data_IF_810393431941
#
_entry.id   IF_810393431941
#
_cell.length_a   1.000
_cell.length_b   1.000
_cell.length_c   1.000
_cell.angle_alpha   90.00
_cell.angle_beta   90.00
_cell.angle_gamma   90.00
#
_symmetry.space_group_name_H-M   'P 1'
#
loop_
_entity.id
_entity.type
_entity.pdbx_description
1 polymer ?
#
# COMPACT_ATOMS: atom_id res chain seq x y z
N UNK A 1 24.68 46.72 -5.17
CA UNK A 1 25.02 46.10 -6.52
C UNK A 1 23.55 44.33 -6.16
N UNK A 2 22.51 45.02 -6.93
CA UNK A 2 21.29 43.83 -6.55
C UNK A 2 21.02 43.40 -8.34
N UNK A 3 22.10 42.05 -8.67
CA UNK A 3 21.92 41.45 -9.62
C UNK A 3 20.15 40.48 -10.26
N UNK A 4 19.24 41.82 -11.10
CA UNK A 4 18.49 40.77 -11.02
C UNK A 4 18.59 40.01 -12.25
N UNK A 5 18.13 38.22 -12.04
CA UNK A 5 18.21 37.38 -12.95
C UNK A 5 16.93 37.22 -13.76
N UNK A 6 17.32 37.58 -14.89
CA UNK A 6 16.33 37.57 -16.06
C UNK A 6 16.25 35.95 -16.25
N UNK A 7 15.05 35.05 -16.15
CA UNK A 7 15.41 33.76 -16.54
C UNK A 7 14.61 33.59 -18.05
N UNK A 8 15.70 33.91 -18.69
CA UNK A 8 15.68 33.67 -20.26
C UNK A 8 16.06 32.19 -20.53
N UNK A 9 14.89 31.52 -21.78
CA UNK A 9 15.23 30.44 -22.39
C UNK A 9 15.29 29.33 -22.04
N UNK A 10 14.00 28.69 -21.82
CA UNK A 10 13.81 27.23 -21.98
C UNK A 10 12.36 26.66 -22.07
N UNK A 11 11.50 27.19 -22.60
CA UNK A 11 10.30 27.26 -22.97
C UNK A 11 9.75 27.60 -24.99
N UNK A 12 10.43 26.55 -25.76
CA UNK A 12 10.06 26.60 -26.93
C UNK A 12 10.26 24.91 -27.49
N UNK A 13 9.53 24.14 -27.75
CA UNK A 13 7.97 24.60 -29.15
C UNK A 13 7.29 23.52 -28.65
N UNK A 14 5.47 23.77 -28.87
CA UNK A 14 4.40 23.33 -29.56
C UNK A 14 3.05 24.02 -29.70
N UNK A 15 3.37 24.59 -31.39
CA UNK A 15 2.52 25.46 -32.36
C UNK A 15 1.33 26.01 -32.18
N UNK A 16 1.32 27.52 -32.37
CA UNK A 16 0.07 27.99 -33.05
C UNK A 16 -1.29 27.70 -32.57
N UNK A 17 -1.79 29.27 -32.50
CA UNK A 17 -2.22 30.03 -33.56
C UNK A 17 -2.74 31.32 -32.39
N UNK A 18 -2.57 32.60 -33.31
CA UNK A 18 -3.00 33.67 -33.40
C UNK A 18 -2.70 34.96 -31.94
N UNK A 19 -2.37 35.92 -32.34
CA UNK A 19 -1.86 37.29 -31.66
C UNK A 19 -2.15 37.59 -30.92
N UNK A 20 -1.68 38.08 -29.08
CA UNK A 20 -2.17 39.57 -28.80
C UNK A 20 -1.05 39.67 -27.90
N UNK A 21 -0.46 40.58 -27.95
CA UNK A 21 0.52 41.12 -27.48
C UNK A 21 0.11 41.46 -25.99
N UNK A 22 1.24 40.94 -24.73
CA UNK A 22 1.35 41.76 -23.87
C UNK A 22 2.22 40.72 -23.50
N UNK A 23 3.73 40.67 -23.92
CA UNK A 23 5.22 40.56 -22.84
C UNK A 23 5.15 40.46 -21.34
N UNK A 24 4.06 40.51 -21.03
CA UNK A 24 4.43 40.29 -19.09
C UNK A 24 5.99 39.07 -18.44
N UNK A 25 6.68 39.62 -18.35
CA UNK A 25 7.87 38.85 -17.95
C UNK A 25 7.28 38.36 -16.73
N UNK A 26 6.60 37.06 -16.64
CA UNK A 26 5.89 36.36 -15.05
C UNK A 26 6.96 36.16 -14.39
N UNK A 27 7.58 37.16 -13.35
CA UNK A 27 9.05 36.86 -12.56
C UNK A 27 8.61 35.76 -11.51
N UNK A 28 8.24 34.36 -11.44
CA UNK A 28 7.87 33.34 -10.95
C UNK A 28 8.81 33.57 -9.35
N UNK A 29 8.56 34.60 -8.77
CA UNK A 29 9.83 34.74 -7.35
C UNK A 29 8.67 33.95 -6.11
N UNK A 30 7.36 34.05 -6.51
CA UNK A 30 6.72 33.41 -5.18
C UNK A 30 5.97 31.95 -5.02
N UNK A 31 5.20 31.27 -4.92
CA UNK A 31 4.97 30.30 -4.49
C UNK A 31 3.27 30.10 -5.56
N UNK A 32 2.64 31.31 -5.49
CA UNK A 32 1.36 31.65 -5.54
C UNK A 32 1.33 31.17 -6.92
N UNK A 33 2.32 32.53 -7.73
CA UNK A 33 2.57 32.55 -9.18
C UNK A 33 3.21 31.50 -9.77
N UNK A 34 3.88 30.48 -9.09
CA UNK A 34 4.31 29.52 -9.71
C UNK A 34 3.40 28.61 -10.01
N UNK A 35 2.42 28.39 -8.89
CA UNK A 35 1.72 27.18 -8.85
C UNK A 35 0.22 28.05 -10.31
N UNK A 36 -0.32 28.77 -9.86
CA UNK A 36 -0.99 29.64 -11.28
C UNK A 36 0.09 29.05 -12.41
N UNK A 37 0.66 29.73 -12.50
CA UNK A 37 1.22 29.17 -13.79
C UNK A 37 1.58 27.95 -14.53
N UNK A 38 1.53 26.99 -13.45
CA UNK A 38 1.77 25.90 -13.32
C UNK A 38 0.22 25.10 -13.47
N UNK A 39 -0.61 25.48 -13.10
CA UNK A 39 -1.95 25.40 -13.53
C UNK A 39 -2.65 25.98 -14.77
N UNK A 40 -2.63 27.24 -15.56
CA UNK A 40 -2.53 27.46 -16.63
C UNK A 40 -1.53 26.52 -17.95
N UNK A 41 -0.20 26.25 -17.29
CA UNK A 41 0.65 25.96 -19.03
C UNK A 41 0.77 24.28 -18.72
N UNK A 42 0.16 23.11 -18.09
CA UNK A 42 0.18 22.08 -17.49
C UNK A 42 -0.25 21.45 -19.05
N UNK A 43 0.10 20.84 -19.47
CA UNK A 43 -0.03 19.78 -20.88
C UNK A 43 -1.02 19.04 -21.31
N UNK A 44 -1.80 18.58 -19.78
CA UNK A 44 -2.72 17.97 -19.71
C UNK A 44 -3.93 19.11 -18.40
N UNK A 45 -5.22 19.64 -18.90
CA UNK A 45 -5.60 20.29 -17.72
C UNK A 45 -5.43 19.58 -16.51
N UNK A 46 -4.62 20.17 -15.23
CA UNK A 46 -4.87 19.99 -13.89
C UNK A 46 -6.23 19.40 -13.71
N UNK A 47 -6.43 18.15 -13.04
CA UNK A 47 -7.73 17.99 -12.23
C UNK A 47 -8.17 18.84 -10.75
N UNK A 48 -9.55 19.00 -10.64
CA UNK A 48 -9.82 19.77 -9.71
C UNK A 48 -9.04 19.54 -7.95
N UNK A 49 -8.82 17.71 -7.99
CA UNK A 49 -8.07 17.60 -6.84
C UNK A 49 -6.92 17.45 -6.73
N UNK A 50 -6.03 17.80 -7.95
CA UNK A 50 -4.65 18.40 -7.88
C UNK A 50 -4.21 19.56 -7.53
N UNK A 51 -5.47 20.37 -8.39
CA UNK A 51 -4.89 21.99 -8.12
C UNK A 51 -5.56 22.17 -6.36
N UNK A 52 -6.26 21.40 -5.78
CA UNK A 52 -6.91 21.63 -4.65
C UNK A 52 -5.63 20.90 -3.52
N UNK A 53 -4.66 19.87 -3.58
CA UNK A 53 -3.57 19.31 -2.75
C UNK A 53 -2.46 20.33 -3.17
N UNK A 54 -2.15 21.05 -4.33
CA UNK A 54 -1.27 22.01 -4.31
C UNK A 54 -1.46 23.16 -3.87
N UNK A 55 -2.83 23.79 -4.07
CA UNK A 55 -3.06 25.20 -3.32
C UNK A 55 -3.09 25.06 -1.97
N UNK A 56 -3.26 24.00 -1.30
CA UNK A 56 -3.39 23.56 0.18
C UNK A 56 -1.60 23.16 0.80
N UNK A 57 -0.71 23.12 -0.26
CA UNK A 57 0.34 22.98 0.01
C UNK A 57 1.48 24.42 -0.20
N UNK A 58 1.05 24.95 -0.88
CA UNK A 58 1.10 26.41 -1.27
C UNK A 58 0.93 27.26 0.04
N UNK A 59 -0.84 27.66 0.61
CA UNK A 59 -1.49 27.98 1.44
C UNK A 59 -0.57 27.57 2.66
N UNK A 60 -0.24 26.20 2.85
CA UNK A 60 0.33 25.84 4.46
C UNK A 60 2.06 26.43 4.52
N UNK A 61 3.09 26.20 3.44
CA UNK A 61 4.13 26.62 3.15
C UNK A 61 3.91 28.55 3.53
N UNK A 62 3.13 28.69 2.58
CA UNK A 62 3.11 30.35 2.55
C UNK A 62 2.81 30.85 1.26
N UNK A 63 2.04 31.54 0.42
CA UNK A 63 1.20 32.11 -0.92
C UNK A 63 2.40 32.86 -1.47
N UNK A 64 2.95 34.04 -0.42
CA UNK A 64 4.08 35.08 -0.85
C UNK A 64 5.37 34.43 -0.48
N UNK A 65 5.69 32.91 0.02
CA UNK A 65 6.82 32.67 0.13
C UNK A 65 7.85 32.55 -1.20
N UNK A 66 9.01 32.99 -1.49
CA UNK A 66 10.02 33.01 -2.04
C UNK A 66 10.67 31.46 -2.70
N UNK A 67 10.42 31.20 -3.69
CA UNK A 67 10.89 29.59 -3.69
C UNK A 67 12.02 29.24 -3.38
N UNK A 68 13.29 30.10 -4.09
CA UNK A 68 14.06 29.55 -3.67
C UNK A 68 14.74 29.31 -2.02
N UNK A 69 13.72 29.84 -1.27
CA UNK A 69 14.28 29.71 0.26
C UNK A 69 13.59 28.81 1.22
N UNK A 70 12.72 27.65 0.42
CA UNK A 70 11.97 26.74 1.17
C UNK A 70 13.09 25.81 1.02
N UNK A 71 12.90 25.22 2.56
CA UNK A 71 13.74 23.99 2.77
C UNK A 71 13.51 22.63 2.76
N UNK A 72 14.26 21.57 2.40
CA UNK A 72 13.62 19.91 2.66
C UNK A 72 13.51 19.73 3.73
N UNK A 73 13.44 20.40 4.92
CA UNK A 73 12.51 20.59 6.48
C UNK A 73 11.54 20.87 6.25
N UNK A 74 11.21 21.55 5.56
CA UNK A 74 9.44 22.43 5.48
C UNK A 74 8.94 21.87 5.16
N UNK A 75 9.32 20.96 3.79
CA UNK A 75 8.68 20.01 2.67
C UNK A 75 8.87 18.42 3.53
N UNK A 76 9.38 18.37 4.20
CA UNK A 76 9.29 17.14 5.59
C UNK A 76 7.84 17.32 6.52
N UNK A 77 7.89 18.49 6.99
CA UNK A 77 6.65 19.05 7.70
C UNK A 77 5.45 19.38 7.40
N UNK A 78 5.52 19.66 6.14
CA UNK A 78 4.25 19.28 5.06
C UNK A 78 4.23 18.06 4.76
N UNK A 79 4.89 17.25 4.78
CA UNK A 79 4.54 15.36 4.47
C UNK A 79 3.88 15.40 5.40
N UNK A 80 4.46 15.38 6.95
CA UNK A 80 3.41 15.17 8.22
C UNK A 80 2.07 15.30 8.28
N UNK A 81 1.82 16.90 7.72
CA UNK A 81 0.79 17.42 8.04
C UNK A 81 -0.68 16.65 6.93
N UNK A 82 0.39 16.32 5.73
CA UNK A 82 -0.35 15.94 4.52
C UNK A 82 -0.70 14.54 4.87
N UNK A 83 -0.03 13.60 5.92
CA UNK A 83 -0.27 11.81 6.18
C UNK A 83 -1.79 12.41 7.01
N UNK A 84 -1.41 13.18 8.20
CA UNK A 84 -2.88 13.27 9.05
C UNK A 84 -3.97 13.59 8.48
N UNK A 85 -4.48 14.34 7.12
CA UNK A 85 -5.46 14.50 6.72
C UNK A 85 -5.81 13.67 5.38
N UNK A 86 -5.08 12.79 4.73
CA UNK A 86 -5.15 12.04 3.66
C UNK A 86 -5.28 10.75 3.80
N UNK A 87 -6.37 10.47 3.68
CA UNK A 87 -7.06 8.81 3.64
C UNK A 87 -5.90 8.02 2.49
N UNK A 88 -5.56 7.07 3.08
CA UNK A 88 -4.41 6.00 2.84
C UNK A 88 -4.77 5.66 1.51
N UNK A 89 -5.94 5.65 1.15
CA UNK A 89 -6.17 5.11 -0.56
C UNK A 89 -5.83 6.17 -1.69
N UNK A 90 -6.24 7.52 -1.55
CA UNK A 90 -5.84 8.45 -2.34
C UNK A 90 -4.45 9.43 -2.23
N UNK A 91 -3.92 9.06 -1.02
CA UNK A 91 -2.21 9.67 -0.77
C UNK A 91 -1.35 9.65 -1.36
N UNK A 92 -1.42 8.00 -2.35
CA UNK A 92 -0.49 8.07 -3.21
C UNK A 92 -0.38 8.83 -4.58
N UNK A 93 -1.72 9.15 -5.23
CA UNK A 93 -2.23 10.02 -6.18
C UNK A 93 -2.09 11.25 -5.86
N UNK A 94 -2.62 11.59 -4.71
CA UNK A 94 -2.34 13.13 -4.27
C UNK A 94 -0.78 13.59 -3.95
N UNK A 95 -0.24 12.78 -3.25
CA UNK A 95 1.79 12.88 -3.30
C UNK A 95 2.35 12.81 -4.58
N UNK A 96 1.74 12.10 -5.70
CA UNK A 96 1.96 12.76 -6.87
C UNK A 96 2.08 13.94 -7.73
N UNK A 97 0.56 14.47 -7.49
CA UNK A 97 0.28 15.76 -8.02
C UNK A 97 1.07 16.82 -7.47
N UNK A 98 2.10 16.92 -5.96
CA UNK A 98 2.51 17.71 -5.27
C UNK A 98 4.14 17.00 -5.63
N UNK A 99 4.42 16.08 -5.48
CA UNK A 99 5.49 15.33 -6.37
C UNK A 99 5.90 16.70 -8.21
N UNK A 100 4.71 16.29 -8.87
CA UNK A 100 5.00 17.24 -10.14
C UNK A 100 5.16 18.31 -10.35
N UNK A 101 4.12 18.75 -8.89
CA UNK A 101 4.75 20.52 -8.75
C UNK A 101 6.33 20.75 -8.38
N UNK A 102 6.75 20.22 -7.64
CA UNK A 102 7.81 20.68 -7.01
C UNK A 102 9.03 19.98 -7.41
N UNK A 103 8.54 19.28 -8.68
CA UNK A 103 9.51 18.86 -9.77
C UNK A 103 9.80 19.53 -10.65
N UNK A 104 8.42 20.37 -11.08
CA UNK A 104 8.50 21.40 -12.03
C UNK A 104 9.15 22.52 -11.40
N UNK A 105 8.92 23.16 -9.95
CA UNK A 105 9.98 23.86 -9.83
C UNK A 105 11.40 23.89 -9.73
N UNK A 106 11.86 22.63 -9.32
CA UNK A 106 13.40 22.34 -10.20
C UNK A 106 13.71 22.64 -11.41
N UNK A 107 12.53 22.07 -12.58
CA UNK A 107 12.65 22.00 -13.74
C UNK A 107 13.01 23.71 -14.64
N UNK A 108 12.79 24.17 -13.79
CA UNK A 108 12.59 25.88 -14.20
C UNK A 108 13.33 26.71 -13.20
N UNK A 109 14.32 26.19 -12.52
CA UNK A 109 15.85 26.61 -11.77
C UNK A 109 14.77 27.73 -10.58
N UNK A 110 13.53 27.23 -10.32
CA UNK A 110 12.66 27.99 -9.23
C UNK A 110 13.43 27.78 -7.79
N UNK A 111 13.57 26.38 -7.24
CA UNK A 111 13.86 26.04 -6.25
C UNK A 111 15.20 25.44 -6.24
N UNK A 112 16.26 26.25 -4.76
CA UNK A 112 17.36 25.82 -4.33
C UNK A 112 17.68 24.01 -4.10
N UNK A 113 16.61 22.88 -4.76
CA UNK A 113 17.26 21.56 -4.77
C UNK A 113 16.13 20.25 -4.83
N UNK A 114 16.84 19.17 -5.24
CA UNK A 114 15.05 18.02 -5.47
C UNK A 114 13.94 18.39 -3.72
N UNK A 115 13.33 19.16 -4.17
CA UNK A 115 12.48 19.74 -2.98
C UNK A 115 11.37 18.31 -3.03
N UNK A 116 11.20 17.51 -3.93
CA UNK A 116 10.12 16.75 -4.40
C UNK A 116 10.86 15.27 -3.40
N UNK A 117 12.36 15.44 -2.85
CA UNK A 117 12.69 14.22 -2.53
C UNK A 117 12.11 13.76 -1.10
N UNK A 118 12.02 15.06 -0.45
CA UNK A 118 11.72 15.08 0.76
C UNK A 118 10.23 14.86 1.20
N UNK A 119 9.34 15.07 0.22
CA UNK A 119 8.18 14.48 0.17
C UNK A 119 8.05 13.25 0.70
N UNK A 120 7.92 12.45 1.91
CA UNK A 120 8.00 10.84 2.06
C UNK A 120 6.89 10.78 2.86
N UNK A 121 5.29 9.93 2.47
CA UNK A 121 4.94 9.57 3.33
C UNK A 121 5.54 8.32 3.93
N UNK A 122 5.06 7.76 4.95
CA UNK A 122 5.52 6.71 6.03
C UNK A 122 4.34 5.54 4.95
N UNK A 123 5.25 4.76 4.11
CA UNK A 123 4.24 3.59 3.40
C UNK A 123 3.87 2.83 4.95
N UNK A 124 2.46 3.18 4.62
CA UNK A 124 1.44 2.23 5.62
C UNK A 124 1.40 1.10 4.50
N UNK A 125 1.42 0.23 4.77
CA UNK A 125 1.58 -1.23 3.77
C UNK A 125 0.32 -1.58 3.08
N UNK A 126 -0.59 -0.73 3.55
CA UNK A 126 -1.88 -0.56 3.01
C UNK A 126 -2.16 -0.31 1.81
N UNK A 127 -1.46 0.56 1.04
CA UNK A 127 -1.10 0.58 -0.38
C UNK A 127 -0.77 0.05 -1.42
N UNK A 128 0.48 -1.43 -0.66
CA UNK A 128 0.50 -2.16 -1.67
C UNK A 128 -0.26 -3.48 -1.72
N UNK A 129 -1.25 -3.20 -0.62
CA UNK A 129 -2.34 -4.50 -0.10
C UNK A 129 -3.50 -3.97 -1.10
N UNK A 130 -3.91 -2.54 -0.97
CA UNK A 130 -5.30 -2.34 -1.82
C UNK A 130 -4.58 -2.73 -3.51
N UNK A 131 -3.35 -1.81 -4.07
CA UNK A 131 -3.64 -1.79 -5.26
C UNK A 131 -2.89 -3.62 -5.94
N UNK A 132 -3.05 -4.61 -5.10
CA UNK A 132 -2.96 -5.76 -5.18
C UNK A 132 -4.48 -5.97 -5.97
N UNK A 133 -5.28 -5.53 -4.40
CA UNK A 133 -6.78 -6.14 -4.78
C UNK A 133 -7.62 -5.68 -6.00
N UNK A 134 -6.90 -3.87 -6.05
CA UNK A 134 -7.20 -3.44 -7.34
C UNK A 134 -7.03 -3.81 -8.78
N UNK A 135 -5.57 -4.05 -8.71
CA UNK A 135 -5.37 -4.52 -10.29
C UNK A 135 -5.56 -6.67 -10.18
N UNK A 136 -6.55 -7.09 -9.22
CA UNK A 136 -7.24 -8.78 -9.45
C UNK A 136 -8.79 -8.13 -8.97
N UNK A 137 -9.01 -7.15 -9.75
CA UNK A 137 -10.32 -6.54 -10.27
C UNK A 137 -10.91 -7.85 -10.97
N UNK A 138 -11.38 -9.18 -10.49
CA UNK A 138 -11.68 -10.03 -11.31
C UNK A 138 -11.49 -11.77 -10.48
N UNK A 139 -10.37 -11.08 -9.26
CA UNK A 139 -10.22 -12.73 -8.47
C UNK A 139 -11.54 -12.55 -7.34
N UNK A 140 -12.41 -13.24 -7.58
CA UNK A 140 -13.13 -14.30 -6.06
C UNK A 140 -12.19 -14.44 -5.14
N UNK A 141 -12.38 -13.75 -3.87
CA UNK A 141 -11.37 -14.67 -3.27
C UNK A 141 -11.74 -15.83 -2.42
N UNK A 142 -11.75 -17.19 -2.72
CA UNK A 142 -12.39 -17.95 -2.03
C UNK A 142 -11.70 -18.96 -0.80
N UNK A 143 -12.01 -18.46 0.13
CA UNK A 143 -12.19 -19.04 1.82
C UNK A 143 -12.85 -20.61 1.92
N UNK A 144 -11.98 -21.19 2.62
CA UNK A 144 -13.04 -22.23 3.28
C UNK A 144 -13.77 -22.12 4.73
N UNK A 145 -15.19 -22.55 4.79
CA UNK A 145 -15.31 -22.24 5.90
C UNK A 145 -14.87 -21.83 7.40
N UNK A 146 -14.07 -23.05 7.18
CA UNK A 146 -12.91 -22.64 8.58
C UNK A 146 -12.29 -21.45 8.65
N UNK A 147 -11.79 -20.96 7.34
CA UNK A 147 -11.22 -19.84 7.18
C UNK A 147 -11.34 -18.71 7.07
N UNK A 148 -12.98 -18.46 6.67
CA UNK A 148 -13.92 -17.64 6.57
C UNK A 148 -14.04 -17.18 8.38
N UNK A 149 -14.33 -18.14 8.86
CA UNK A 149 -14.31 -18.45 10.65
C UNK A 149 -13.68 -17.51 11.53
N UNK A 150 -12.25 -18.07 11.07
CA UNK A 150 -10.99 -18.03 11.28
C UNK A 150 -10.51 -16.28 10.99
N UNK A 151 -10.45 -15.97 10.02
CA UNK A 151 -10.93 -14.43 9.64
C UNK A 151 -11.74 -13.65 10.78
N UNK A 152 -12.96 -14.04 11.24
CA UNK A 152 -14.00 -13.34 11.71
C UNK A 152 -13.56 -13.23 13.25
N UNK A 153 -13.13 -13.86 13.53
CA UNK A 153 -12.54 -14.54 14.78
C UNK A 153 -11.19 -13.52 15.01
N UNK A 154 -10.35 -13.46 14.11
CA UNK A 154 -9.06 -12.11 14.18
C UNK A 154 -9.77 -11.34 14.27
N UNK A 155 -10.48 -10.77 13.32
CA UNK A 155 -11.36 -9.44 13.06
C UNK A 155 -12.05 -8.87 14.71
N UNK A 156 -12.76 -9.74 15.42
CA UNK A 156 -13.21 -9.89 16.93
C UNK A 156 -12.06 -9.62 17.76
N UNK A 157 -11.23 -10.43 17.83
CA UNK A 157 -9.84 -9.86 18.58
C UNK A 157 -9.53 -8.76 18.60
N UNK A 158 -9.15 -8.37 17.02
CA UNK A 158 -8.28 -6.92 16.92
C UNK A 158 -8.86 -5.65 17.68
N UNK A 159 -11.01 -5.80 17.18
CA UNK A 159 -11.34 -5.00 17.09
C UNK A 159 -11.95 -4.52 18.81
N UNK A 160 -11.68 -5.79 19.68
CA UNK A 160 -11.54 -5.90 21.04
C UNK A 160 -10.23 -5.63 21.76
N UNK A 161 -9.22 -5.40 21.36
CA UNK A 161 -8.10 -5.44 21.44
C UNK A 161 -7.41 -3.66 20.92
N UNK A 162 -8.43 -2.69 20.11
CA UNK A 162 -8.18 -1.58 19.95
C UNK A 162 -8.49 -0.15 20.83
N UNK A 163 -9.57 -0.50 22.00
CA UNK A 163 -9.32 0.20 22.72
C UNK A 163 -8.86 0.49 23.52
N UNK A 164 -8.37 -1.03 24.36
CA UNK A 164 -6.95 -1.00 25.44
C UNK A 164 -5.88 -0.13 25.09
N UNK A 165 -5.16 -0.45 23.60
CA UNK A 165 -4.51 0.14 22.46
C UNK A 165 -4.13 1.49 22.24
N UNK A 166 -5.76 2.21 22.04
CA UNK A 166 -6.03 3.70 22.70
C UNK A 166 -6.29 3.98 23.92
N UNK A 167 -6.05 3.81 25.11
CA UNK A 167 -5.44 3.70 25.86
C UNK A 167 -4.25 3.81 26.57
N UNK A 168 -3.68 2.88 26.02
CA UNK A 168 -2.18 2.62 25.97
C UNK A 168 -1.13 4.22 25.10
N UNK A 169 -1.94 4.30 24.06
CA UNK A 169 -1.18 6.08 23.35
C UNK A 169 -1.81 7.29 24.13
N UNK A 170 -2.70 6.63 24.55
CA UNK A 170 -3.76 8.07 25.89
C UNK A 170 -2.76 8.35 26.61
N UNK A 171 -2.19 7.09 27.58
CA UNK A 171 -1.17 7.13 28.93
C UNK A 171 -0.10 7.47 28.16
N UNK A 172 0.61 6.97 26.98
CA UNK A 172 2.27 7.68 26.59
C UNK A 172 1.81 8.92 26.26
N UNK A 173 0.90 9.74 26.00
CA UNK A 173 0.60 10.74 25.19
C UNK A 173 0.76 11.89 26.73
N UNK A 174 0.14 11.52 27.87
CA UNK A 174 0.13 12.31 29.26
C UNK A 174 1.77 12.61 29.98
N UNK A 175 2.74 11.72 29.35
CA UNK A 175 3.84 11.80 30.20
C UNK A 175 4.60 12.87 29.73
N UNK A 176 4.23 13.75 28.85
CA UNK A 176 4.42 15.33 28.71
C UNK A 176 5.70 15.68 28.18
N UNK A 177 6.80 14.85 27.83
CA UNK A 177 8.09 14.98 26.91
C UNK A 177 7.87 14.35 25.36
N UNK A 178 6.77 15.15 24.46
CA UNK A 178 6.50 14.64 23.30
C UNK A 178 7.85 14.44 22.45
N UNK A 179 8.99 15.03 22.77
CA UNK A 179 9.81 15.42 21.51
C UNK A 179 10.91 14.03 21.60
N UNK A 180 11.17 13.58 22.05
CA UNK A 180 11.54 11.97 22.22
C UNK A 180 10.86 10.83 23.29
N UNK A 181 9.34 10.40 22.87
CA UNK A 181 8.76 9.48 23.64
C UNK A 181 8.46 8.14 22.42
N UNK A 182 9.94 7.53 22.70
CA UNK A 182 10.07 5.94 22.20
C UNK A 182 8.65 5.34 22.40
N UNK A 183 8.40 5.02 23.73
CA UNK A 183 7.14 4.52 24.26
C UNK A 183 5.67 5.35 23.41
N UNK A 184 5.58 5.97 23.19
CA UNK A 184 4.47 6.86 22.48
C UNK A 184 4.64 6.44 21.03
N UNK A 185 6.00 6.44 20.55
CA UNK A 185 5.77 6.07 18.95
C UNK A 185 5.56 5.08 18.78
N UNK A 186 6.10 4.01 19.68
CA UNK A 186 5.78 2.60 19.52
C UNK A 186 4.18 2.09 19.55
N UNK A 187 3.45 2.84 20.47
CA UNK A 187 2.16 2.84 20.52
C UNK A 187 1.47 3.19 19.63
N UNK A 188 1.46 4.15 18.87
CA UNK A 188 1.47 4.72 17.65
C UNK A 188 1.35 3.58 16.68
N UNK A 189 2.48 2.79 16.38
CA UNK A 189 3.06 2.35 15.34
C UNK A 189 1.69 0.92 15.66
N UNK A 190 1.96 0.06 16.77
CA UNK A 190 0.90 -0.74 17.18
C UNK A 190 -0.48 -0.42 16.93
N UNK A 191 -0.97 0.86 17.18
CA UNK A 191 -2.45 0.62 16.63
C UNK A 191 -2.44 0.87 14.65
N UNK A 192 -1.12 1.54 14.80
CA UNK A 192 -1.52 1.62 12.83
C UNK A 192 -1.30 0.04 12.45
N UNK A 193 -0.62 -0.50 13.02
CA UNK A 193 -0.21 -2.14 12.30
C UNK A 193 -1.60 -2.97 12.41
N UNK A 194 -2.30 -2.63 13.77
CA UNK A 194 -3.91 -3.93 14.04
C UNK A 194 -5.09 -2.86 12.95
N UNK A 195 -4.79 -1.46 12.63
CA UNK A 195 -5.51 -0.82 12.30
C UNK A 195 -5.95 -1.95 10.14
N UNK A 196 -4.51 -1.80 10.14
CA UNK A 196 -3.42 -2.52 8.79
C UNK A 196 -4.69 -3.68 8.73
N UNK A 197 -4.23 -4.37 9.94
CA UNK A 197 -4.69 -5.65 9.56
C UNK A 197 -6.63 -5.83 9.99
N UNK A 198 -6.96 -5.44 10.52
CA UNK A 198 -8.41 -5.07 10.39
C UNK A 198 -8.90 -4.38 9.50
N UNK A 199 -8.19 -3.62 8.34
CA UNK A 199 -9.11 -3.23 7.27
C UNK A 199 -8.50 -4.17 6.19
N UNK A 200 -7.08 -5.46 6.25
CA UNK A 200 -7.28 -6.18 5.74
C UNK A 200 -8.17 -7.68 5.52
N UNK A 201 -8.74 -7.63 6.67
CA UNK A 201 -9.23 -9.10 7.05
C UNK A 201 -10.86 -8.35 6.30
N UNK A 202 -11.16 -7.13 6.43
CA UNK A 202 -12.39 -6.97 6.29
C UNK A 202 -12.46 -6.50 4.60
N UNK A 203 -11.57 -6.14 4.13
CA UNK A 203 -11.10 -6.12 2.36
C UNK A 203 -11.84 -7.74 2.21
N UNK A 204 -10.76 -8.58 2.96
CA UNK A 204 -11.20 -9.99 2.25
C UNK A 204 -12.27 -10.78 2.29
N UNK A 205 -12.95 -10.06 3.68
CA UNK A 205 -14.52 -11.12 4.11
C UNK A 205 -15.21 -10.36 3.13
N UNK A 206 -14.95 -9.14 2.88
CA UNK A 206 -16.32 -8.55 2.21
C UNK A 206 -16.41 -8.87 0.57
N UNK A 207 -15.42 -9.21 -0.01
CA UNK A 207 -15.02 -10.17 -1.21
C UNK A 207 -14.82 -11.67 -1.27
N UNK A 208 -14.70 -12.17 -0.21
CA UNK A 208 -14.83 -13.38 0.34
C UNK A 208 -16.31 -14.68 -0.27
N UNK A 209 -16.22 -15.70 -1.06
CA UNK A 209 -17.02 -16.62 -1.60
C UNK A 209 -16.66 -17.69 -0.34
N UNK A 210 -17.45 -18.43 0.17
CA UNK A 210 -17.36 -19.98 1.15
C UNK A 210 -17.19 -20.80 0.39
N UNK A 211 -16.36 -21.98 -0.01
CA UNK A 211 -16.30 -23.01 -0.43
C UNK A 211 -16.66 -23.78 0.52
N UNK A 212 -17.76 -24.76 0.22
CA UNK A 212 -17.83 -26.32 1.63
C UNK A 212 -17.08 -27.43 0.58
N UNK A 213 -16.31 -27.92 1.74
CA UNK A 213 -15.47 -29.19 0.71
C UNK A 213 -16.04 -30.37 1.62
N UNK A 214 -17.18 -30.34 2.24
CA UNK A 214 -18.16 -31.67 3.10
C UNK A 214 -18.26 -32.67 1.95
N UNK A 215 -18.40 -32.73 0.78
CA UNK A 215 -19.33 -33.78 -0.26
C UNK A 215 -18.83 -34.07 -1.44
N UNK A 216 -17.57 -33.69 -2.16
CA UNK A 216 -17.20 -34.01 -3.42
C UNK A 216 -16.04 -35.74 -3.81
N UNK A 217 -16.72 -36.45 -3.07
CA UNK A 217 -16.23 -38.34 -3.19
C UNK A 217 -14.93 -38.18 -2.62
N UNK A 218 -13.92 -39.04 -3.50
CA UNK A 218 -12.83 -39.86 -3.43
C UNK A 218 -11.43 -38.70 -3.73
N UNK A 219 -12.21 -37.62 -3.85
CA UNK A 219 -11.11 -36.52 -4.44
C UNK A 219 -10.43 -35.77 -3.79
N UNK A 220 -9.31 -34.86 -3.75
CA UNK A 220 -8.94 -33.88 -2.89
C UNK A 220 -9.18 -32.99 -3.89
N UNK A 221 -9.91 -31.69 -2.89
CA UNK A 221 -10.52 -30.61 -3.35
C UNK A 221 -9.98 -29.52 -2.15
N UNK A 222 -9.93 -28.40 -2.92
CA UNK A 222 -9.56 -26.88 -1.55
C UNK A 222 -10.65 -27.66 -0.27
N UNK A 223 -10.33 -27.23 0.87
CA UNK A 223 -10.86 -27.64 2.19
C UNK A 223 -10.40 -29.30 2.69
N UNK A 224 -10.38 -30.28 1.65
CA UNK A 224 -9.88 -31.29 2.24
C UNK A 224 -8.27 -31.41 3.45
N UNK A 225 -8.71 -32.08 3.89
CA UNK A 225 -7.60 -32.91 4.93
C UNK A 225 -6.95 -34.21 4.09
N UNK A 226 -6.00 -34.01 3.77
CA UNK A 226 -4.90 -34.67 3.21
C UNK A 226 -3.58 -35.96 4.10
N UNK A 227 -4.16 -36.92 4.11
CA UNK A 227 -2.39 -37.77 5.05
C UNK A 227 -1.82 -38.20 3.75
N UNK A 228 -0.17 -37.83 3.50
CA UNK A 228 0.51 -38.61 2.71
C UNK A 228 1.73 -38.93 3.43
N UNK A 229 2.14 -40.15 2.89
CA UNK A 229 3.28 -40.56 3.13
C UNK A 229 4.32 -40.71 2.33
N UNK A 230 6.02 -40.21 2.96
CA UNK A 230 6.63 -39.75 2.05
C UNK A 230 7.40 -41.25 1.79
N UNK A 231 7.74 -41.98 0.49
CA UNK A 231 8.38 -43.04 0.84
C UNK A 231 9.53 -43.12 0.58
N UNK A 232 10.57 -42.04 0.52
CA UNK A 232 11.73 -41.80 1.20
C UNK A 232 12.07 -41.76 2.83
N UNK A 233 11.52 -40.50 3.30
CA UNK A 233 11.73 -41.06 4.86
C UNK A 233 10.59 -42.00 5.58
N UNK A 234 9.66 -42.57 5.60
CA UNK A 234 8.60 -43.18 5.75
C UNK A 234 7.78 -42.79 7.10
N UNK A 235 7.85 -40.95 6.64
CA UNK A 235 7.18 -39.79 7.61
C UNK A 235 5.42 -39.69 7.35
N UNK A 236 4.68 -39.82 7.57
CA UNK A 236 3.23 -39.86 7.56
C UNK A 236 3.01 -37.89 7.89
N UNK A 237 2.57 -37.38 7.08
CA UNK A 237 2.46 -35.68 7.35
C UNK A 237 0.55 -35.79 6.64
N UNK A 238 0.13 -34.92 7.52
CA UNK A 238 -1.09 -34.18 7.71
C UNK A 238 -1.18 -32.85 7.54
N UNK A 239 -2.13 -32.74 5.70
CA UNK A 239 -1.84 -31.53 5.62
C UNK A 239 -3.38 -30.78 5.51
N UNK A 240 -4.35 -29.74 5.37
CA UNK A 240 -4.89 -29.03 4.70
C UNK A 240 -5.22 -28.33 3.24
N UNK A 241 -5.50 -28.84 2.50
CA UNK A 241 -5.64 -28.35 1.17
C UNK A 241 -6.22 -26.53 1.42
N UNK A 242 -5.98 -25.37 1.20
CA UNK A 242 -6.51 -24.40 1.21
C UNK A 242 -5.84 -23.40 -0.14
N UNK A 243 -6.55 -22.64 -0.19
CA UNK A 243 -6.28 -21.12 -1.22
C UNK A 243 -4.94 -20.72 -0.66
N UNK A 244 -4.03 -19.69 -1.42
CA UNK A 244 -2.72 -19.42 -0.91
C UNK A 244 -3.11 -18.09 0.06
N UNK A 245 -4.29 -17.54 0.39
CA UNK A 245 -4.58 -16.59 1.05
C UNK A 245 -4.77 -17.03 2.59
N UNK A 246 -4.91 -18.19 2.64
CA UNK A 246 -5.15 -19.07 3.93
C UNK A 246 -4.10 -20.37 4.40
N UNK A 247 -3.07 -19.87 3.69
CA UNK A 247 -1.93 -20.92 3.97
C UNK A 247 -0.60 -20.63 4.68
N UNK A 248 -0.78 -21.70 5.84
CA UNK A 248 -0.12 -21.65 6.99
C UNK A 248 0.49 -22.62 7.20
N UNK A 249 1.95 -23.28 6.74
CA UNK A 249 2.49 -24.44 6.65
C UNK A 249 2.96 -25.29 8.09
N UNK A 250 2.99 -24.15 8.94
CA UNK A 250 3.41 -24.34 10.63
C UNK A 250 2.27 -25.46 10.89
N UNK A 251 1.16 -24.53 10.76
CA UNK A 251 -0.09 -25.68 10.97
C UNK A 251 -0.51 -26.74 10.02
N UNK A 252 0.20 -27.43 9.37
CA UNK A 252 -0.03 -27.76 8.09
C UNK A 252 -0.90 -27.63 7.25
N UNK A 253 -1.80 -26.33 7.35
CA UNK A 253 -2.62 -25.71 5.71
C UNK A 253 -1.55 -25.43 4.79
N UNK A 254 -1.69 -25.99 3.74
CA UNK A 254 -0.89 -25.56 2.25
C UNK A 254 -1.63 -25.21 1.35
N UNK A 255 -1.03 -24.24 0.41
CA UNK A 255 -1.51 -23.73 -0.76
C UNK A 255 -1.70 -24.24 -2.13
N UNK A 256 -3.08 -25.03 -2.57
CA UNK A 256 -3.58 -25.14 -3.46
C UNK A 256 -2.17 -24.83 -4.85
N UNK A 257 -1.86 -23.76 -4.49
CA UNK A 257 -0.19 -23.08 -5.66
C UNK A 257 0.61 -23.58 -5.44
N UNK A 258 1.01 -24.15 -3.87
CA UNK A 258 2.37 -24.72 -3.81
C UNK A 258 2.85 -26.42 -4.52
N UNK A 259 4.16 -26.43 -4.62
CA UNK A 259 4.50 -27.65 -5.46
C UNK A 259 3.80 -28.88 -5.04
N UNK A 260 3.49 -29.34 -2.95
CA UNK A 260 3.10 -30.53 -3.02
C UNK A 260 1.38 -30.33 -2.94
N UNK A 261 1.32 -28.77 -2.59
CA UNK A 261 -0.28 -29.04 -2.71
C UNK A 261 -1.41 -28.67 -4.41
N UNK A 262 -0.63 -28.76 -5.31
CA UNK A 262 -0.64 -28.67 -6.49
C UNK A 262 -0.19 -29.87 -7.36
N UNK A 263 0.59 -31.11 -6.38
CA UNK A 263 0.75 -32.66 -6.76
C UNK A 263 -0.46 -33.45 -6.05
N UNK A 264 -0.99 -32.55 -5.45
CA UNK A 264 -1.94 -33.45 -4.46
C UNK A 264 -3.79 -32.88 -4.57
N UNK A 265 -3.72 -32.11 -5.22
CA UNK A 265 -5.39 -31.38 -5.53
C UNK A 265 -5.48 -32.60 -6.98
N UNK A 266 -6.72 -32.51 -6.74
CA UNK A 266 -7.58 -33.50 -8.05
C UNK A 266 -7.02 -35.48 -7.69
N UNK A 267 -6.10 -35.34 -6.68
CA UNK A 267 -5.60 -36.80 -6.77
C UNK A 267 -6.56 -37.79 -5.67
N UNK A 268 -6.67 -39.01 -5.69
CA UNK A 268 -7.76 -40.09 -4.96
C UNK A 268 -7.06 -40.60 -3.77
N UNK A 269 -7.32 -41.62 -2.82
CA UNK A 269 -7.02 -42.26 -2.23
C UNK A 269 -6.30 -43.57 -2.70
N UNK A 270 -4.96 -43.55 -2.29
CA UNK A 270 -4.12 -44.71 -2.73
C UNK A 270 -3.25 -44.24 -4.12
N UNK A 271 -3.27 -42.56 -4.75
CA UNK A 271 -2.36 -42.32 -5.74
C UNK A 271 -1.29 -42.13 -5.35
N UNK A 272 -0.14 -41.80 -5.87
CA UNK A 272 1.30 -41.86 -5.72
C UNK A 272 1.86 -40.23 -6.58
N UNK A 273 1.79 -39.61 -6.05
CA UNK A 273 2.55 -38.09 -6.23
C UNK A 273 3.96 -37.67 -6.19
N UNK A 274 4.53 -37.33 -7.47
CA UNK A 274 5.97 -36.76 -7.27
C UNK A 274 5.98 -35.18 -6.83
N UNK A 275 6.64 -34.94 -5.98
CA UNK A 275 6.70 -33.11 -5.88
C UNK A 275 8.19 -33.42 -6.43
N UNK A 276 9.02 -31.85 -7.16
CA UNK A 276 10.09 -31.15 -6.61
C UNK A 276 10.12 -30.73 -5.84
N UNK A 277 11.23 -30.75 -5.23
CA UNK A 277 11.45 -29.90 -4.08
C UNK A 277 13.28 -29.34 -4.02
N UNK A 278 13.54 -28.16 -3.68
CA UNK A 278 14.74 -27.65 -4.00
C UNK A 278 15.83 -29.21 -3.12
N UNK A 279 15.41 -29.96 -2.69
CA UNK A 279 16.30 -30.77 -1.83
C UNK A 279 16.34 -32.30 -2.77
N UNK A 280 15.67 -31.95 -3.95
CA UNK A 280 15.46 -33.11 -4.88
C UNK A 280 14.06 -33.46 -5.20
N UNK A 281 13.82 -34.17 -5.72
CA UNK A 281 12.60 -35.23 -6.20
C UNK A 281 11.79 -35.72 -4.90
N UNK A 282 10.71 -35.90 -4.46
CA UNK A 282 10.04 -36.37 -3.32
C UNK A 282 8.94 -37.16 -3.96
N UNK A 283 8.82 -38.76 -3.64
CA UNK A 283 7.74 -38.93 -3.67
C UNK A 283 6.65 -39.40 -2.11
N UNK A 284 5.11 -39.12 -2.87
CA UNK A 284 4.10 -39.13 -1.98
C UNK A 284 3.43 -40.46 -2.15
N UNK A 285 2.77 -40.94 -1.49
CA UNK A 285 1.41 -42.02 -1.63
C UNK A 285 0.07 -41.09 -0.56
N UNK A 286 -1.27 -41.24 -0.99
CA UNK A 286 -2.37 -40.63 -0.48
C UNK A 286 -2.24 -41.32 0.35
N UNK A 287 -2.69 -41.49 1.88
CA UNK A 287 -2.84 -42.45 2.99
C UNK A 287 -4.42 -41.83 3.26
N UNK A 288 -4.85 -40.82 3.50
CA UNK A 288 -5.96 -40.52 3.80
C UNK A 288 -6.30 -39.22 3.23
N UNK A 289 -8.54 -39.27 2.86
CA UNK A 289 -9.00 -37.83 2.76
C UNK A 289 -9.73 -37.95 3.77
N UNK A 290 -10.33 -37.01 4.51
CA UNK A 290 -11.36 -36.93 5.46
C UNK A 290 -11.62 -34.67 5.01
#
# INVERSE_FOLDING_TARGET
MIRNLTVGAKLTKINNSEENSVEDNLVLTDLTSAFQYYVQNSPRKLNNVAQQEIGRMVRWIGPDREIKTITPSEIGAYSDEFAKRTSTDTAPQKVAYIKKFLTFLKNNELSSGNLASHLRMKKSNVGKITKKLEATKGEEINLTEAGYKDYEKQLKDYKTEMPKLAEEVRKAAADGDIRENAPLDAAREKIEMVNSKIYEIEAILKVANIIDSSSQGDQIVIGSKVSVINHQSKNNHEYQLVEANEANPLVGKISSVSPVGAAILGRRLGDEVTVSTPAGEQVYTIDGIK
#
